data_IF_591810110210
#
_entry.id   IF_591810110210
#
_cell.length_a   1.000
_cell.length_b   1.000
_cell.length_c   1.000
_cell.angle_alpha   90.00
_cell.angle_beta   90.00
_cell.angle_gamma   90.00
#
_symmetry.space_group_name_H-M   'P 1'
#
loop_
_entity.id
_entity.type
_entity.pdbx_description
1 polymer ?
#
# COMPACT_ATOMS: atom_id res chain seq x y z
N UNK A 1 18.38 -12.16 -46.13
CA UNK A 1 18.33 -10.88 -45.16
C UNK A 1 16.77 -10.55 -45.09
N UNK A 2 15.42 -10.92 -45.36
CA UNK A 2 14.49 -10.63 -44.66
C UNK A 2 14.36 -11.10 -43.00
N UNK A 3 14.70 -12.03 -43.07
CA UNK A 3 14.33 -12.90 -41.86
C UNK A 3 15.14 -12.67 -40.21
N UNK A 4 15.99 -12.12 -40.60
CA UNK A 4 16.67 -11.28 -39.64
C UNK A 4 16.63 -10.42 -38.72
N UNK A 5 15.97 -9.37 -39.85
CA UNK A 5 15.69 -8.17 -39.40
C UNK A 5 13.77 -8.71 -38.38
N UNK A 6 13.21 -9.32 -38.74
CA UNK A 6 12.08 -9.78 -37.77
C UNK A 6 12.37 -10.28 -36.62
N UNK A 7 13.45 -11.09 -36.83
CA UNK A 7 14.36 -11.65 -35.63
C UNK A 7 14.48 -10.87 -34.46
N UNK A 8 15.49 -9.79 -35.20
CA UNK A 8 16.04 -8.39 -34.39
C UNK A 8 15.07 -7.66 -33.74
N UNK A 9 14.49 -7.05 -34.51
CA UNK A 9 12.46 -6.62 -33.87
C UNK A 9 12.09 -7.10 -33.13
N UNK A 10 11.29 -8.70 -32.70
CA UNK A 10 11.27 -9.74 -32.09
C UNK A 10 12.02 -9.78 -30.31
N UNK A 11 13.26 -9.72 -30.55
CA UNK A 11 14.38 -9.45 -29.59
C UNK A 11 14.18 -8.12 -28.60
N UNK A 12 14.12 -7.39 -29.65
CA UNK A 12 13.83 -5.74 -28.91
C UNK A 12 12.68 -5.37 -28.59
N UNK A 13 11.65 -6.13 -29.33
CA UNK A 13 10.06 -6.01 -28.28
C UNK A 13 10.07 -7.00 -27.15
N UNK A 14 10.67 -7.46 -26.95
CA UNK A 14 10.55 -8.45 -25.92
C UNK A 14 11.41 -8.16 -24.23
N UNK A 15 12.59 -7.06 -24.97
CA UNK A 15 13.30 -6.86 -23.28
C UNK A 15 12.59 -5.16 -23.01
N UNK A 16 11.68 -4.49 -23.96
CA UNK A 16 11.02 -3.29 -23.57
C UNK A 16 10.35 -3.52 -21.79
N UNK A 17 9.21 -4.97 -21.96
CA UNK A 17 8.15 -5.58 -20.88
C UNK A 17 9.16 -6.37 -19.59
N UNK A 18 10.40 -6.63 -20.09
CA UNK A 18 11.40 -6.99 -18.81
C UNK A 18 11.59 -6.00 -17.95
N UNK A 19 11.06 -5.95 -16.68
CA UNK A 19 11.46 -5.18 -15.34
C UNK A 19 11.41 -3.79 -15.87
N UNK A 20 9.81 -3.34 -15.33
CA UNK A 20 9.66 -2.15 -14.64
C UNK A 20 9.97 -2.85 -13.10
N UNK A 21 11.39 -3.33 -12.57
CA UNK A 21 11.30 -2.97 -11.30
C UNK A 21 10.87 -2.15 -10.38
N UNK A 22 10.34 -2.40 -9.28
CA UNK A 22 9.71 -1.48 -7.92
C UNK A 22 10.69 -0.60 -7.90
N UNK A 23 10.71 0.95 -7.89
CA UNK A 23 11.37 1.46 -7.09
C UNK A 23 11.73 0.92 -4.96
N UNK A 24 12.49 1.17 -4.88
CA UNK A 24 13.06 1.08 -3.30
C UNK A 24 12.30 1.60 -2.70
N UNK A 25 11.42 1.53 -2.38
CA UNK A 25 9.95 1.84 -0.88
C UNK A 25 10.19 1.29 0.58
N UNK A 26 11.89 0.98 0.93
CA UNK A 26 12.25 0.03 1.83
C UNK A 26 12.58 1.35 2.62
N UNK A 27 11.66 1.14 4.24
CA UNK A 27 12.08 2.06 5.03
C UNK A 27 10.57 2.18 6.07
N UNK A 28 10.59 3.37 7.05
CA UNK A 28 9.42 4.00 7.70
C UNK A 28 8.65 5.34 6.94
N UNK A 29 7.95 5.14 6.87
CA UNK A 29 6.68 5.96 6.19
C UNK A 29 5.66 6.95 7.04
N UNK A 30 5.79 7.97 7.27
CA UNK A 30 4.54 8.59 8.08
C UNK A 30 4.24 10.16 7.87
N UNK A 31 2.69 10.29 7.85
CA UNK A 31 2.16 11.64 7.34
C UNK A 31 0.58 11.44 7.81
N UNK A 32 0.16 12.79 7.85
CA UNK A 32 -0.79 13.02 8.11
C UNK A 32 -2.15 13.44 6.66
N UNK A 33 -2.82 12.50 6.60
CA UNK A 33 -3.66 12.24 5.47
C UNK A 33 -5.07 13.21 5.78
N UNK A 34 -5.62 13.94 4.06
CA UNK A 34 -7.23 14.58 4.77
C UNK A 34 -7.90 13.91 4.12
N UNK A 35 -9.12 13.31 4.43
CA UNK A 35 -10.47 12.46 4.36
C UNK A 35 -11.25 13.27 4.18
N UNK A 36 -11.95 12.87 3.15
CA UNK A 36 -12.93 13.58 1.88
C UNK A 36 -13.98 14.27 3.13
N UNK A 37 -14.50 13.99 4.03
CA UNK A 37 -15.21 14.31 5.09
C UNK A 37 -14.67 15.65 5.59
N UNK A 38 -13.54 15.83 5.38
CA UNK A 38 -12.76 17.39 6.25
C UNK A 38 -11.67 16.98 7.59
N UNK A 39 -11.79 15.71 7.84
CA UNK A 39 -10.89 15.25 8.98
C UNK A 39 -9.56 14.84 8.42
N UNK A 40 -9.03 14.07 9.59
CA UNK A 40 -7.73 13.59 8.95
C UNK A 40 -7.30 12.21 9.53
N UNK A 41 -6.46 11.70 9.15
CA UNK A 41 -5.87 10.56 10.03
C UNK A 41 -4.09 10.32 9.41
N UNK A 42 -3.37 9.93 10.95
CA UNK A 42 -2.55 9.76 10.85
C UNK A 42 -2.20 8.45 10.41
N UNK A 43 -1.18 8.46 9.36
CA UNK A 43 -0.71 6.69 8.92
C UNK A 43 0.93 6.82 9.12
N UNK A 44 1.69 5.58 9.31
CA UNK A 44 2.93 5.21 9.92
C UNK A 44 2.63 3.77 9.12
N UNK A 45 3.85 3.55 8.09
CA UNK A 45 4.13 2.04 7.30
C UNK A 45 5.35 1.79 7.50
N UNK A 46 5.54 0.83 7.44
CA UNK A 46 7.10 -0.03 7.49
C UNK A 46 6.83 -0.52 6.19
N UNK A 47 7.64 -0.38 5.40
CA UNK A 47 8.04 -1.20 3.91
C UNK A 47 9.51 -1.85 4.26
N UNK A 48 9.84 -3.37 3.67
CA UNK A 48 10.87 -4.27 3.69
C UNK A 48 10.54 -5.25 2.61
N UNK A 49 11.48 -5.11 1.29
CA UNK A 49 11.49 -5.95 0.38
C UNK A 49 10.05 -5.65 -0.38
N UNK A 50 9.50 -4.45 -0.41
CA UNK A 50 8.12 -4.17 -1.19
C UNK A 50 6.84 -4.67 -0.70
N UNK A 51 7.17 -5.35 0.92
CA UNK A 51 6.46 -5.73 1.98
C UNK A 51 5.97 -4.40 2.63
N UNK A 52 4.65 -4.20 2.89
CA UNK A 52 4.08 -3.25 3.77
C UNK A 52 3.60 -3.84 4.72
N UNK A 53 4.02 -2.67 6.23
CA UNK A 53 3.41 -3.22 7.21
C UNK A 53 3.30 -2.12 8.07
N UNK A 54 1.77 -2.51 8.88
CA UNK A 54 1.63 -1.49 9.82
C UNK A 54 2.39 -1.65 11.14
N UNK A 55 2.62 -0.92 11.90
CA UNK A 55 3.33 -0.36 13.13
C UNK A 55 2.35 -0.27 13.99
N UNK A 56 3.17 -0.76 15.40
CA UNK A 56 2.34 -0.43 16.28
C UNK A 56 3.34 -0.75 18.10
N UNK A 57 3.36 0.44 19.11
CA UNK A 57 3.94 0.46 19.81
C UNK A 57 3.68 -0.99 20.72
N UNK A 58 4.66 -1.55 20.80
CA UNK A 58 4.93 -2.65 22.22
C UNK A 58 4.96 -1.80 23.68
N UNK A 59 5.12 -2.83 24.85
CA UNK A 59 4.81 -2.56 26.09
C UNK A 59 6.09 -1.68 26.66
N UNK A 60 6.72 -1.96 25.70
CA UNK A 60 8.85 -1.16 25.86
C UNK A 60 8.60 0.16 25.73
N UNK A 61 7.09 0.32 24.66
CA UNK A 61 7.69 1.68 24.04
C UNK A 61 8.29 2.18 22.90
N UNK A 62 8.56 0.25 21.89
CA UNK A 62 9.40 0.47 20.70
C UNK A 62 8.24 0.29 19.92
N UNK A 63 8.70 0.68 18.57
CA UNK A 63 8.12 0.54 17.65
C UNK A 63 8.52 -0.05 16.48
N UNK A 64 7.69 -1.44 16.71
CA UNK A 64 7.25 -2.53 15.63
C UNK A 64 6.26 -2.90 14.82
N UNK A 65 6.83 -4.01 14.15
CA UNK A 65 5.71 -4.34 13.33
C UNK A 65 4.16 -4.73 13.53
N UNK A 66 3.50 -4.91 12.99
CA UNK A 66 2.17 -5.32 13.42
C UNK A 66 1.27 -6.28 12.31
N UNK A 67 2.07 -7.86 13.15
CA UNK A 67 1.51 -8.77 12.90
C UNK A 67 0.03 -9.53 12.70
N UNK A 68 -0.82 -8.20 13.66
CA UNK A 68 -2.32 -8.74 14.01
C UNK A 68 -3.04 -8.41 12.76
N UNK A 69 -2.57 -7.67 11.84
CA UNK A 69 -3.15 -7.34 10.69
C UNK A 69 -2.76 -7.89 9.50
N UNK A 70 -3.10 -8.99 8.60
CA UNK A 70 -2.54 -9.88 7.83
C UNK A 70 -2.56 -9.18 6.63
N UNK A 71 -1.73 -8.57 6.21
CA UNK A 71 -1.01 -8.05 4.81
C UNK A 71 -1.52 -9.30 3.75
N UNK A 72 -2.71 -9.65 2.81
CA UNK A 72 -3.20 -10.16 1.97
C UNK A 72 -2.30 -9.95 0.76
N UNK A 73 -1.96 -8.99 0.22
CA UNK A 73 -0.94 -8.72 -0.80
C UNK A 73 -0.44 -7.03 -0.69
N UNK A 74 1.15 -7.04 -1.02
CA UNK A 74 1.90 -6.19 -1.42
C UNK A 74 2.35 -6.64 -2.74
N UNK A 75 2.38 -5.28 -3.14
CA UNK A 75 2.53 -5.25 -4.87
C UNK A 75 3.09 -3.77 -5.72
N UNK A 76 4.60 -3.82 -5.92
CA UNK A 76 4.92 -2.95 -6.61
C UNK A 76 5.19 -3.13 -8.29
N UNK A 77 5.09 -2.10 -8.49
CA UNK A 77 5.27 -2.01 -10.08
C UNK A 77 5.83 -0.64 -10.39
N UNK A 78 6.99 -0.25 -11.11
CA UNK A 78 7.52 0.82 -11.09
C UNK A 78 7.71 1.69 -9.79
N UNK A 79 7.53 3.13 -10.35
CA UNK A 79 7.15 3.74 -9.25
C UNK A 79 5.58 3.93 -8.16
N UNK A 80 4.65 2.57 -8.05
CA UNK A 80 4.28 2.52 -7.14
C UNK A 80 3.71 1.21 -6.86
N UNK A 81 3.51 1.31 -5.48
CA UNK A 81 3.21 0.34 -4.48
C UNK A 81 1.94 0.30 -3.80
N UNK A 82 1.45 -0.79 -3.51
CA UNK A 82 -0.16 -1.20 -3.68
C UNK A 82 0.19 -2.13 -2.04
N UNK A 83 -0.92 -1.94 -0.90
CA UNK A 83 -0.68 -2.71 -0.15
C UNK A 83 -2.19 -2.65 0.52
N UNK A 84 -2.50 -4.18 0.72
CA UNK A 84 -3.85 -4.52 1.22
C UNK A 84 -4.10 -5.73 1.94
N UNK A 85 -4.35 -4.79 3.45
CA UNK A 85 -4.86 -5.65 4.52
C UNK A 85 -6.38 -6.19 5.05
N UNK A 86 -6.81 -6.92 5.75
CA UNK A 86 -7.95 -7.11 6.44
C UNK A 86 -8.35 -7.70 7.18
N UNK A 87 -8.45 -7.07 8.53
CA UNK A 87 -9.11 -7.51 10.10
C UNK A 87 -9.42 -9.30 10.15
N UNK A 88 -9.39 -9.88 10.56
CA UNK A 88 -9.86 -11.57 11.01
C UNK A 88 -10.66 -11.54 12.11
N UNK A 89 -10.39 -10.68 13.24
CA UNK A 89 -11.49 -9.88 14.49
C UNK A 89 -12.86 -10.13 14.38
N UNK A 90 -13.73 -11.15 14.21
CA UNK A 90 -15.06 -11.32 14.96
C UNK A 90 -15.89 -10.90 14.37
N UNK A 91 -17.39 -9.78 14.92
CA UNK A 91 -18.54 -9.43 14.33
C UNK A 91 -18.12 -8.01 13.53
N UNK A 92 -16.94 -7.78 13.72
CA UNK A 92 -16.32 -6.25 12.50
C UNK A 92 -15.34 -6.93 11.51
N UNK A 93 -15.72 -6.84 10.14
CA UNK A 93 -14.54 -6.87 9.17
C UNK A 93 -13.98 -5.06 9.11
N UNK A 94 -12.67 -5.25 9.09
CA UNK A 94 -11.88 -3.97 8.29
C UNK A 94 -10.99 -4.49 7.71
N UNK A 95 -11.37 -3.75 6.67
CA UNK A 95 -10.33 -3.91 5.40
C UNK A 95 -10.18 -2.38 4.87
N UNK A 96 -8.36 -2.27 4.53
CA UNK A 96 -7.72 -1.24 4.20
C UNK A 96 -6.91 -1.41 3.03
N UNK A 97 -6.59 -0.47 2.01
CA UNK A 97 -5.85 -0.11 1.29
C UNK A 97 -5.34 0.97 0.82
N UNK A 98 -3.82 1.00 0.70
CA UNK A 98 -2.82 1.81 0.72
C UNK A 98 -2.02 1.58 -0.91
N UNK A 99 -2.14 3.11 -2.03
CA UNK A 99 -1.80 2.71 -3.10
C UNK A 99 -1.01 4.20 -2.79
N UNK A 100 0.37 3.79 -2.28
CA UNK A 100 1.97 4.65 -2.52
C UNK A 100 1.99 4.92 -4.00
N UNK A 101 2.57 5.90 -4.12
CA UNK A 101 3.26 6.94 -5.40
C UNK A 101 4.53 7.10 -5.05
N UNK A 102 5.78 6.92 -5.72
CA UNK A 102 7.02 7.60 -5.18
C UNK A 102 6.98 8.97 -6.36
N UNK A 103 7.76 9.76 -5.53
CA UNK A 103 7.13 10.95 -6.05
C UNK A 103 8.76 11.94 -5.65
N UNK A 104 9.24 11.60 -4.93
CA UNK A 104 10.93 12.09 -3.97
C UNK A 104 11.39 10.26 -3.45
N UNK A 105 12.83 10.13 -3.29
CA UNK A 105 13.52 9.63 -1.96
C UNK A 105 12.81 9.59 -0.76
N UNK A 106 12.58 11.05 -0.52
CA UNK A 106 11.84 11.15 0.98
C UNK A 106 10.59 11.83 0.79
N UNK A 107 9.48 11.26 0.02
CA UNK A 107 8.17 11.74 -0.34
C UNK A 107 7.79 10.61 -1.27
N UNK A 108 6.42 10.15 -0.11
CA UNK A 108 5.43 9.60 -0.79
C UNK A 108 4.03 10.46 -1.45
N UNK A 109 3.01 9.95 -2.52
CA UNK A 109 2.00 10.63 -2.46
C UNK A 109 1.12 9.04 -2.43
N UNK A 110 -0.04 9.26 -1.52
CA UNK A 110 -0.79 7.80 -0.88
C UNK A 110 -2.36 8.70 -1.19
N UNK A 111 -3.17 7.52 -1.86
CA UNK A 111 -4.13 7.36 -1.60
C UNK A 111 -4.60 6.09 -0.77
N UNK A 112 -5.52 6.30 0.21
CA UNK A 112 -5.76 5.42 1.31
C UNK A 112 -7.48 5.47 1.48
N UNK A 113 -7.95 4.29 1.34
CA UNK A 113 -8.95 3.47 2.11
C UNK A 113 -9.15 2.97 3.00
N UNK A 114 -10.54 2.72 4.18
CA UNK A 114 -10.90 2.16 5.05
C UNK A 114 -12.18 1.95 4.74
N UNK A 115 -12.61 0.53 4.66
CA UNK A 115 -13.94 -0.24 4.77
C UNK A 115 -14.07 -0.71 6.30
N UNK A 116 -15.23 -0.86 6.56
CA UNK A 116 -15.83 -1.44 7.77
C UNK A 116 -16.98 -1.82 7.61
N UNK A 117 -17.23 -3.26 8.15
CA UNK A 117 -18.53 -3.89 8.33
C UNK A 117 -18.67 -4.59 9.35
N UNK A 118 -19.94 -4.43 9.97
CA UNK A 118 -20.28 -5.07 11.57
C UNK A 118 -21.47 -5.65 11.22
N UNK A 119 -21.51 -6.16 11.59
CA UNK A 119 -22.97 -7.39 12.14
C UNK A 119 -23.61 -6.26 13.54
N UNK A 120 -24.45 -5.51 13.04
CA UNK A 120 -24.99 -5.38 14.10
C UNK A 120 -26.74 -6.12 14.26
N UNK A 121 -27.03 -6.06 15.62
CA UNK A 121 -28.04 -6.89 16.01
C UNK A 121 -29.26 -6.76 15.12
N UNK A 122 -29.42 -6.00 14.19
CA UNK A 122 -30.69 -5.73 13.40
C UNK A 122 -30.15 -6.14 11.60
N UNK A 123 -28.93 -6.35 11.44
CA UNK A 123 -28.22 -6.35 10.25
C UNK A 123 -26.79 -6.02 10.56
N UNK A 124 -26.23 -5.86 8.62
CA UNK A 124 -25.01 -5.28 8.70
C UNK A 124 -25.03 -3.87 8.60
N UNK A 125 -24.19 -2.83 9.15
CA UNK A 125 -23.44 -2.05 8.54
C UNK A 125 -22.44 -1.96 8.28
N UNK A 126 -22.53 -0.85 6.74
CA UNK A 126 -21.12 -0.56 6.25
C UNK A 126 -21.05 0.43 6.38
N UNK A 127 -19.42 1.02 7.08
CA UNK A 127 -18.80 2.39 6.77
C UNK A 127 -17.75 2.96 6.34
N UNK A 128 -17.08 4.27 6.43
CA UNK A 128 -15.28 3.98 5.70
C UNK A 128 -15.40 5.68 4.99
N UNK A 129 -13.66 5.53 4.85
CA UNK A 129 -13.53 6.45 4.15
C UNK A 129 -12.30 6.64 3.28
N UNK A 130 -12.10 7.42 2.05
CA UNK A 130 -10.73 7.45 1.47
C UNK A 130 -10.23 8.79 2.08
N UNK A 131 -9.10 9.11 2.14
CA UNK A 131 -7.87 9.58 2.60
C UNK A 131 -6.54 9.72 1.58
N UNK A 132 -6.16 11.06 1.10
CA UNK A 132 -5.03 11.75 0.13
C UNK A 132 -3.97 12.32 1.40
N UNK A 133 -2.55 12.44 0.59
CA UNK A 133 -1.56 13.08 1.15
C UNK A 133 -0.12 12.76 0.87
N UNK A 134 0.50 13.27 2.06
CA UNK A 134 1.72 12.71 1.33
C UNK A 134 2.46 12.18 2.61
N UNK A 135 3.37 11.10 2.40
CA UNK A 135 4.37 10.59 3.89
C UNK A 135 5.59 10.81 3.36
N UNK A 136 6.06 11.16 4.41
CA UNK A 136 7.49 11.49 4.66
C UNK A 136 8.72 9.85 5.01
N UNK A 137 10.02 10.10 5.27
CA UNK A 137 10.92 9.28 5.63
C UNK A 137 11.22 9.41 6.98
#
# INVERSE_FOLDING_TARGET
>A
MKKWIFTALLLCAGIGSAFAQAKDFDGLWEGTLNKADGGTVFVRLFVEENNVYMTRTDDDGDLIKDFSKEVMMSKGYGGQLNAFWMDTGGVWTETQFYSLSWTSEDELSIYHTRHVSNEDGNGYSDWGYSATGTLKK
#
